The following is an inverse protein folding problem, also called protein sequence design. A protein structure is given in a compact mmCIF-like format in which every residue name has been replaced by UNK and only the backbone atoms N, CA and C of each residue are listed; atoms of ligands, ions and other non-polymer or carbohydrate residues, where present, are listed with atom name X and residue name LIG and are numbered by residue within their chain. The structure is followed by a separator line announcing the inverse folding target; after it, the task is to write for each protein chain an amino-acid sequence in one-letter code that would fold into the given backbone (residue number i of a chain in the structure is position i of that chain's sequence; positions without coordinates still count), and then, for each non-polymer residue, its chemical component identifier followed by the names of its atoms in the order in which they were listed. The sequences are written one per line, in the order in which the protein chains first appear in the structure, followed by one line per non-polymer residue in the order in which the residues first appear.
data_IF_101128430546
#
_entry.id   IF_101128430546
#
_cell.length_a   1.000
_cell.length_b   1.000
_cell.length_c   1.000
_cell.angle_alpha   90.00
_cell.angle_beta   90.00
_cell.angle_gamma   90.00
#
_symmetry.space_group_name_H-M   'P 1'
#
loop_
_entity.id
_entity.type
_entity.pdbx_description
1 polymer ?
#
# COMPACT_ATOMS: atom_id res chain seq x y z
N UNK A 1 16.20 -10.18 -4.09
CA UNK A 1 14.41 -9.23 -3.39
C UNK A 1 14.87 -7.97 -2.87
N UNK A 2 13.77 -7.30 -3.25
CA UNK A 2 14.04 -5.84 -2.95
C UNK A 2 12.73 -5.86 -2.31
N UNK A 3 12.23 -4.85 -0.81
CA UNK A 3 10.77 -4.35 -0.87
C UNK A 3 10.77 -2.99 0.35
N UNK A 4 10.05 -2.61 -0.08
CA UNK A 4 9.69 -1.27 0.33
C UNK A 4 8.46 -0.46 1.16
N UNK A 5 8.41 -0.68 2.07
CA UNK A 5 6.55 0.26 2.50
C UNK A 5 6.95 1.16 2.72
N UNK A 6 6.05 1.86 2.37
CA UNK A 6 5.93 4.05 2.71
C UNK A 6 4.67 4.41 3.76
N UNK A 7 5.26 4.56 5.15
CA UNK A 7 4.22 4.66 6.13
C UNK A 7 3.46 6.01 6.19
N UNK A 8 3.75 6.71 5.63
CA UNK A 8 3.93 8.35 5.90
C UNK A 8 2.53 8.80 5.44
N UNK A 9 1.97 8.22 3.70
CA UNK A 9 0.72 8.65 3.23
C UNK A 9 -0.36 7.77 4.23
N UNK A 10 -0.45 6.71 4.66
CA UNK A 10 -1.21 6.61 6.01
C UNK A 10 -1.22 7.18 7.23
N UNK A 11 -0.52 8.19 8.16
CA UNK A 11 -0.33 8.53 8.91
C UNK A 11 -0.89 10.05 8.81
N UNK A 12 -0.68 10.91 7.30
CA UNK A 12 -1.07 11.97 7.57
C UNK A 12 -2.78 12.01 6.88
N UNK A 13 -2.79 10.81 5.96
CA UNK A 13 -4.29 10.54 5.72
C UNK A 13 -5.15 10.05 7.01
N UNK A 14 -4.69 10.07 8.30
CA UNK A 14 -5.04 9.57 9.44
C UNK A 14 -5.27 10.84 10.41
N UNK A 15 -4.88 12.18 10.35
CA UNK A 15 -4.58 13.13 10.86
C UNK A 15 -5.54 14.33 10.12
N UNK A 16 -5.00 14.41 8.59
CA UNK A 16 -5.76 15.80 7.79
C UNK A 16 -6.46 14.81 6.93
N UNK A 17 -7.34 13.96 6.52
CA UNK A 17 -7.72 13.91 5.74
C UNK A 17 -8.87 14.82 5.15
N UNK A 18 -9.34 15.50 6.19
CA UNK A 18 -10.52 16.12 5.81
C UNK A 18 -9.78 17.89 4.58
N UNK A 19 -8.15 17.60 5.04
CA UNK A 19 -7.75 19.11 3.99
C UNK A 19 -7.15 18.32 3.02
N UNK A 20 -8.65 17.74 1.91
CA UNK A 20 -8.27 17.44 0.78
C UNK A 20 -7.31 18.07 -0.57
N UNK A 21 -6.51 19.12 -0.18
CA UNK A 21 -5.24 19.74 -0.79
C UNK A 21 -3.93 19.27 0.00
N UNK A 22 -3.99 19.22 0.87
CA UNK A 22 -2.83 18.59 1.69
C UNK A 22 -2.93 16.93 1.21
N UNK A 23 -3.68 16.22 1.47
CA UNK A 23 -3.80 14.85 0.93
C UNK A 23 -3.21 14.64 -0.28
N UNK A 24 -4.09 15.42 -1.47
CA UNK A 24 -3.39 15.70 -2.98
C UNK A 24 -2.03 15.93 -3.37
N UNK A 25 -1.33 16.86 -2.00
CA UNK A 25 -0.10 17.01 -2.09
C UNK A 25 0.89 15.67 -2.33
N UNK A 26 0.28 15.03 -1.15
CA UNK A 26 1.27 13.62 -0.37
C UNK A 26 0.93 13.27 -1.20
N UNK A 27 -0.16 12.17 -1.98
CA UNK A 27 -0.37 11.63 -3.12
C UNK A 27 0.66 12.08 -4.13
N UNK A 28 0.67 12.97 -5.17
CA UNK A 28 1.68 13.43 -5.71
C UNK A 28 2.93 13.08 -5.28
N UNK A 29 3.69 13.72 -3.96
CA UNK A 29 4.86 13.40 -3.96
C UNK A 29 5.19 11.95 -3.50
N UNK A 30 4.33 10.92 -3.04
CA UNK A 30 4.55 9.44 -3.65
C UNK A 30 4.52 9.45 -4.85
N UNK A 31 4.02 9.58 -5.69
CA UNK A 31 4.02 9.25 -7.46
C UNK A 31 5.43 10.12 -7.55
N UNK A 32 5.83 10.98 -7.32
CA UNK A 32 7.06 11.29 -7.88
C UNK A 32 8.14 10.16 -7.21
N UNK A 33 8.18 10.19 -5.88
CA UNK A 33 9.04 9.21 -5.35
C UNK A 33 9.26 7.78 -5.65
N UNK A 34 7.40 7.08 -6.49
CA UNK A 34 8.11 6.03 -7.06
C UNK A 34 8.32 5.86 -8.39
N UNK A 35 8.03 6.72 -9.13
CA UNK A 35 8.39 7.11 -10.56
C UNK A 35 10.19 7.04 -10.26
N UNK A 36 10.48 7.71 -9.41
CA UNK A 36 12.18 7.61 -9.34
C UNK A 36 12.66 5.89 -9.33
N UNK A 37 11.85 5.43 -8.20
CA UNK A 37 12.28 4.15 -7.90
C UNK A 37 11.96 2.91 -8.99
N UNK A 38 11.22 3.36 -10.08
CA UNK A 38 10.97 2.91 -11.19
C UNK A 38 12.11 3.07 -12.12
N UNK A 39 12.79 4.27 -12.11
CA UNK A 39 13.46 4.63 -12.73
C UNK A 39 15.10 3.49 -12.97
N UNK A 40 14.51 2.77 -12.04
CA UNK A 40 15.82 1.73 -11.28
C UNK A 40 15.16 0.22 -11.84
N UNK A 41 13.99 0.04 -12.17
CA UNK A 41 13.60 -1.20 -12.74
C UNK A 41 13.43 -1.12 -14.09
N UNK A 42 14.30 -2.80 -14.38
CA UNK A 42 14.31 -2.66 -15.88
C UNK A 42 13.09 -3.65 -16.33
N UNK A 43 12.35 -2.30 -17.21
CA UNK A 43 11.11 -2.94 -17.97
C UNK A 43 10.85 -3.82 -19.05
N UNK A 44 11.85 -4.62 -19.67
CA UNK A 44 12.65 -4.87 -20.59
C UNK A 44 12.79 -6.54 -19.79
N UNK A 45 12.83 -6.66 -18.80
CA UNK A 45 13.27 -8.09 -18.08
C UNK A 45 12.13 -8.42 -17.59
N UNK A 46 12.49 -10.01 -17.61
CA UNK A 46 11.24 -10.92 -16.54
C UNK A 46 11.19 -10.23 -15.29
N UNK A 47 12.15 -9.45 -14.87
CA UNK A 47 12.25 -9.84 -13.25
C UNK A 47 10.28 -9.02 -12.49
N UNK A 48 9.72 -9.93 -11.79
CA UNK A 48 8.63 -9.30 -11.22
C UNK A 48 8.31 -8.05 -10.86
N UNK A 49 7.21 -6.92 -10.61
CA UNK A 49 7.09 -5.96 -10.14
C UNK A 49 5.64 -6.03 -9.47
N UNK A 50 5.55 -5.47 -8.50
CA UNK A 50 4.33 -5.60 -7.69
C UNK A 50 4.73 -4.12 -6.92
N UNK A 51 3.27 -3.43 -7.07
CA UNK A 51 3.06 -1.98 -6.37
C UNK A 51 1.90 -2.13 -6.26
N UNK A 52 1.43 -2.29 -4.43
CA UNK A 52 0.29 -2.43 -3.78
C UNK A 52 0.05 -1.46 -2.68
N UNK A 53 -0.94 -1.14 -2.33
CA UNK A 53 -1.22 -0.56 -0.80
C UNK A 53 -2.23 -1.88 -0.34
N UNK A 54 -2.06 -1.69 1.05
CA UNK A 54 -2.87 -2.65 1.93
C UNK A 54 -4.45 -2.28 2.17
N UNK A 55 -4.37 -1.18 2.44
CA UNK A 55 -6.06 -0.62 2.45
C UNK A 55 -6.24 0.70 1.65
N UNK A 56 -7.11 1.47 1.29
CA UNK A 56 -7.55 2.41 1.28
C UNK A 56 -7.64 3.03 2.08
N UNK A 57 -8.42 4.60 2.18
CA UNK A 57 -9.42 5.76 3.11
C UNK A 57 -10.11 6.01 2.61
N UNK A 58 -10.90 6.41 3.75
CA UNK A 58 -12.75 6.63 3.99
C UNK A 58 -12.30 7.60 5.22
N UNK A 59 -13.75 8.72 5.29
CA UNK A 59 -13.54 9.54 6.43
C UNK A 59 -13.55 9.07 7.77
N UNK A 60 -13.39 9.30 8.95
CA UNK A 60 -13.51 8.87 10.14
C UNK A 60 -14.61 8.22 10.66
N UNK A 61 -14.51 6.89 10.90
CA UNK A 61 -16.23 6.06 10.98
C UNK A 61 -16.68 5.30 10.05
N UNK A 62 -16.75 5.72 8.94
CA UNK A 62 -16.80 5.04 7.53
C UNK A 62 -15.99 3.78 7.06
N UNK A 63 -14.72 3.72 7.82
CA UNK A 63 -13.87 2.65 7.73
C UNK A 63 -14.38 1.46 8.22
N UNK A 64 -13.92 -0.04 7.01
CA UNK A 64 -15.23 -0.92 7.67
C UNK A 64 -14.74 -1.65 9.23
N UNK A 65 -13.51 -1.30 9.52
CA UNK A 65 -13.02 -1.51 10.95
C UNK A 65 -12.13 -0.31 11.96
N UNK A 66 -12.86 0.12 12.55
CA UNK A 66 -11.73 1.64 13.24
C UNK A 66 -10.59 0.82 13.66
N UNK A 67 -10.00 1.06 12.86
CA UNK A 67 -8.20 0.48 14.05
C UNK A 67 -7.87 1.17 15.01
N UNK A 68 -8.31 2.59 15.06
CA UNK A 68 -7.24 3.52 15.90
C UNK A 68 -8.85 4.31 16.58
N UNK A 69 -8.67 4.61 18.27
CA UNK A 69 -9.40 5.46 18.54
C UNK A 69 -9.42 6.55 17.69
N UNK A 70 -10.70 7.99 18.04
CA UNK A 70 -10.59 8.83 17.45
C UNK A 70 -9.94 9.74 18.05
N UNK A 71 -9.38 10.19 19.48
CA UNK A 71 -8.58 11.00 20.29
C UNK A 71 -7.23 9.99 20.73
N UNK A 72 -5.93 10.78 19.70
CA UNK A 72 -4.82 9.99 20.36
C UNK A 72 -3.89 10.85 21.01
N UNK A 73 -2.75 11.35 21.41
CA UNK A 73 -2.19 11.95 22.21
C UNK A 73 -1.66 12.96 21.19
N UNK A 74 -1.92 12.72 20.04
CA UNK A 74 -1.08 12.91 18.82
C UNK A 74 -2.42 14.67 18.09
N UNK A 75 -3.68 14.69 19.01
CA UNK A 75 -4.99 15.08 18.02
C UNK A 75 -5.55 14.12 18.00
N UNK A 76 -6.89 14.50 16.91
CA UNK A 76 -8.01 13.56 16.67
C UNK A 76 -7.54 13.16 14.94
N UNK A 77 -8.14 12.03 15.02
CA UNK A 77 -8.20 11.60 13.63
C UNK A 77 -9.63 12.24 12.84
N UNK A 78 -8.97 12.18 11.62
CA UNK A 78 -10.27 12.68 10.82
C UNK A 78 -10.25 11.49 9.71
N UNK A 79 -9.30 10.78 9.12
CA UNK A 79 -9.13 9.81 8.70
C UNK A 79 -9.50 8.29 9.04
N UNK A 80 -9.64 7.20 8.27
CA UNK A 80 -9.94 5.45 8.77
C UNK A 80 -9.85 4.89 7.13
N UNK A 81 -9.56 3.79 8.02
CA UNK A 81 -8.78 2.30 6.66
C UNK A 81 -10.45 2.42 5.76
N UNK A 82 -10.37 2.67 4.53
CA UNK A 82 -11.47 1.51 3.50
C UNK A 82 -10.93 0.62 2.91
N UNK A 83 -12.12 -0.44 3.12
CA UNK A 83 -11.30 -2.19 1.94
C UNK A 83 -10.17 -2.15 1.01
N UNK A 84 -11.02 -0.90 0.17
CA UNK A 84 -10.30 -0.90 -1.29
C UNK A 84 -9.00 -0.89 -1.26
N UNK A 85 -7.78 -1.30 -2.34
CA UNK A 85 -6.93 -1.40 -2.37
C UNK A 85 -5.99 -1.11 -3.36
N UNK A 86 -5.25 -0.78 -3.57
CA UNK A 86 -4.07 -0.79 -5.40
C UNK A 86 -3.60 -1.77 -5.49
N UNK A 87 -3.60 -2.55 -6.65
CA UNK A 87 -3.03 -3.30 -7.24
C UNK A 87 -2.23 -3.50 -8.42
N UNK A 88 -1.12 -3.61 -8.81
CA UNK A 88 -0.51 -3.42 -9.69
C UNK A 88 0.83 -4.32 -10.12
N UNK A 89 0.85 -5.02 -10.96
CA UNK A 89 1.32 -5.67 -11.41
C UNK A 89 2.10 -6.14 -12.54
N UNK A 90 3.57 -6.45 -13.03
CA UNK A 90 4.12 -6.88 -14.20
C UNK A 90 4.93 -8.06 -13.77
N UNK A 91 4.77 -9.07 -14.82
CA UNK A 91 5.51 -10.48 -14.73
C UNK A 91 5.55 -11.23 -13.54
N UNK A 92 4.05 -11.20 -13.00
CA UNK A 92 3.36 -11.64 -11.93
C UNK A 92 2.53 -12.92 -12.23
N UNK A 93 2.92 -14.23 -12.70
CA UNK A 93 1.92 -15.34 -13.17
C UNK A 93 1.65 -15.86 -11.72
N UNK A 94 0.81 -15.18 -10.66
CA UNK A 94 0.57 -15.82 -9.87
C UNK A 94 -0.57 -14.57 -9.55
N UNK A 95 -1.91 -15.57 -8.86
CA UNK A 95 -3.48 -14.26 -8.96
C UNK A 95 -2.83 -14.01 -7.11
N UNK A 96 -3.37 -12.83 -6.87
CA UNK A 96 -3.03 -11.80 -5.80
C UNK A 96 -4.40 -11.70 -5.25
N UNK A 97 -4.99 -11.91 -4.64
CA UNK A 97 -6.75 -11.57 -3.50
C UNK A 97 -6.42 -11.27 -2.62
N UNK A 98 -5.71 -12.28 -1.86
CA UNK A 98 -5.47 -11.47 -0.41
C UNK A 98 -4.17 -11.23 0.41
N UNK A 99 -3.51 -10.69 1.11
CA UNK A 99 -2.46 -10.31 1.68
C UNK A 99 -1.38 -10.84 1.57
N UNK A 100 -1.76 -12.27 1.88
CA UNK A 100 -0.77 -13.94 2.12
C UNK A 100 -0.45 -14.19 0.49
N UNK A 101 -1.09 -13.74 -0.46
CA UNK A 101 -0.88 -13.68 -1.67
C UNK A 101 -0.03 -13.69 -2.19
N UNK A 102 0.60 -11.95 -2.12
CA UNK A 102 2.18 -11.67 -2.11
C UNK A 102 2.89 -12.52 -1.67
N UNK A 103 2.98 -12.91 -0.37
CA UNK A 103 4.03 -13.71 0.19
C UNK A 103 4.22 -14.85 -0.46
N UNK A 104 2.94 -15.40 -1.08
CA UNK A 104 2.79 -16.64 -2.18
C UNK A 104 3.55 -16.61 -3.15
N UNK A 105 3.04 -15.11 -3.95
CA UNK A 105 4.28 -15.24 -5.33
C UNK A 105 5.60 -14.64 -5.57
N UNK A 106 5.99 -14.58 -4.22
CA UNK A 106 7.22 -14.65 -3.95
C UNK A 106 8.06 -15.49 -4.46
N UNK A 107 7.46 -16.73 -3.36
CA UNK A 107 7.83 -17.77 -3.26
C UNK A 107 7.95 -18.94 -4.44
N UNK A 108 6.62 -19.01 -5.09
CA UNK A 108 6.46 -19.31 -6.09
C UNK A 108 7.30 -18.90 -7.11
N UNK A 109 7.68 -17.43 -7.78
CA UNK A 109 9.00 -17.14 -7.96
C UNK A 109 10.13 -17.63 -8.52
N UNK A 110 10.90 -17.82 -6.52
CA UNK A 110 12.15 -18.03 -6.24
C UNK A 110 12.01 -20.16 -6.35
N UNK A 111 10.77 -20.45 -6.51
CA UNK A 111 10.81 -22.30 -6.75
C UNK A 111 10.32 -22.59 -5.05
N UNK A 112 10.21 -22.12 -3.87
CA UNK A 112 9.79 -21.96 -2.77
C UNK A 112 8.57 -23.04 -2.50
N UNK A 113 8.98 -24.16 -1.69
CA UNK A 113 7.13 -24.59 -1.52
C UNK A 113 7.06 -23.64 0.09
N UNK A 114 5.51 -23.73 0.11
CA UNK A 114 4.55 -23.01 0.81
C UNK A 114 4.16 -22.90 1.70
N UNK A 115 4.70 -22.57 3.63
CA UNK A 115 4.78 -23.27 4.60
C UNK A 115 2.92 -23.42 4.97
N UNK A 116 3.36 -24.77 5.46
CA UNK A 116 1.71 -25.00 6.20
C UNK A 116 1.86 -24.80 7.48
N UNK A 117 0.83 -23.88 7.79
CA UNK A 117 0.60 -23.05 9.06
C UNK A 117 -0.61 -23.39 10.04
#
# INVERSE_FOLDING_TARGET
FFAVVFMQLDRVSHFYWNDKDLILEWYRKMDEVLGELLEHYDFDSDEPLIVLSDHGFAEFGQGRVQTLPEETPHGKLEGDHHEDAVLITKNVDFEIDQPEDVAKSILDHYGYEYPEH
#
